data_IF_830293274902
#
_entry.id   IF_830293274902
#
_cell.length_a   1.000
_cell.length_b   1.000
_cell.length_c   1.000
_cell.angle_alpha   90.00
_cell.angle_beta   90.00
_cell.angle_gamma   90.00
#
_symmetry.space_group_name_H-M   'P 1'
#
loop_
_entity.id
_entity.type
_entity.pdbx_description
1 polymer ?
#
# COMPACT_ATOMS: atom_id res chain seq x y z
N UNK A 1 70.53 7.78 -63.79
CA UNK A 1 70.62 7.39 -62.43
C UNK A 1 69.34 6.89 -61.70
N UNK A 2 69.45 5.95 -61.61
CA UNK A 2 68.32 5.05 -60.98
C UNK A 2 67.44 6.03 -59.67
N UNK A 3 66.09 6.22 -59.46
CA UNK A 3 65.40 6.74 -58.67
C UNK A 3 65.35 5.63 -57.47
N UNK A 4 65.61 6.04 -55.93
CA UNK A 4 65.26 4.64 -55.35
C UNK A 4 64.01 4.88 -54.97
N UNK A 5 63.01 3.80 -55.11
CA UNK A 5 61.40 3.54 -55.23
C UNK A 5 61.07 3.92 -53.34
N UNK A 6 62.17 4.05 -52.62
CA UNK A 6 61.78 3.88 -51.27
C UNK A 6 61.81 5.58 -50.68
N UNK A 7 61.95 6.79 -51.48
CA UNK A 7 62.52 7.89 -50.71
C UNK A 7 61.68 8.29 -50.60
N UNK A 8 60.72 8.31 -49.32
CA UNK A 8 60.01 9.09 -48.49
C UNK A 8 60.53 10.96 -47.76
N UNK A 9 61.46 11.88 -48.37
CA UNK A 9 61.76 12.81 -48.16
C UNK A 9 60.64 13.53 -46.82
N UNK A 10 59.47 13.29 -46.65
CA UNK A 10 58.08 14.38 -46.52
C UNK A 10 58.35 13.16 -45.00
N UNK A 11 58.14 12.29 -44.63
CA UNK A 11 58.21 11.01 -43.62
C UNK A 11 56.44 10.90 -44.07
N UNK A 12 55.75 11.22 -44.81
CA UNK A 12 54.13 11.55 -44.92
C UNK A 12 53.34 10.53 -44.20
N UNK A 13 54.06 9.22 -44.65
CA UNK A 13 53.16 7.53 -44.56
C UNK A 13 53.42 7.88 -42.41
N UNK A 14 54.44 7.78 -42.81
CA UNK A 14 54.85 7.47 -40.69
C UNK A 14 53.48 9.10 -39.70
N UNK A 15 53.63 10.17 -40.62
CA UNK A 15 52.82 10.80 -39.92
C UNK A 15 51.52 10.63 -39.90
N UNK A 16 50.85 10.01 -41.01
CA UNK A 16 49.57 9.78 -41.23
C UNK A 16 49.10 8.64 -39.85
N UNK A 17 50.15 7.40 -40.29
CA UNK A 17 50.15 6.56 -39.35
C UNK A 17 49.75 6.89 -37.55
N UNK A 18 50.45 7.74 -37.39
CA UNK A 18 51.29 8.26 -36.28
C UNK A 18 49.73 9.62 -35.80
N UNK A 19 49.05 9.86 -36.66
CA UNK A 19 47.67 10.76 -36.51
C UNK A 19 46.64 9.57 -36.28
N UNK A 20 46.63 8.84 -37.19
CA UNK A 20 45.70 6.90 -36.59
C UNK A 20 45.56 6.73 -35.60
N UNK A 21 46.62 6.95 -35.10
CA UNK A 21 47.08 6.08 -33.10
C UNK A 21 46.76 7.14 -32.30
N UNK A 22 47.15 8.44 -33.10
CA UNK A 22 47.05 9.36 -31.81
C UNK A 22 45.25 9.45 -31.74
N UNK A 23 44.33 9.78 -33.04
CA UNK A 23 42.82 9.36 -33.00
C UNK A 23 42.43 8.61 -32.02
N UNK A 24 42.94 7.33 -32.11
CA UNK A 24 42.53 6.09 -31.84
C UNK A 24 42.95 6.16 -30.48
N UNK A 25 43.62 6.54 -30.19
CA UNK A 25 43.93 6.17 -28.43
C UNK A 25 43.21 7.53 -27.74
N UNK A 26 43.04 8.87 -28.39
CA UNK A 26 41.71 9.64 -27.74
C UNK A 26 40.56 8.89 -27.61
N UNK A 27 40.20 8.22 -28.82
CA UNK A 27 38.71 7.97 -28.60
C UNK A 27 38.61 6.73 -27.46
N UNK A 28 39.55 5.81 -27.43
CA UNK A 28 39.63 4.87 -26.46
C UNK A 28 39.75 5.24 -25.25
N UNK A 29 40.66 6.75 -24.89
CA UNK A 29 40.68 7.19 -23.71
C UNK A 29 38.85 7.77 -23.27
N UNK A 30 38.50 8.34 -24.18
CA UNK A 30 37.00 8.80 -24.31
C UNK A 30 35.82 8.04 -23.97
N UNK A 31 36.22 6.48 -24.48
CA UNK A 31 35.00 5.55 -24.13
C UNK A 31 35.49 5.18 -22.83
N UNK A 32 36.56 4.92 -22.58
CA UNK A 32 36.99 4.68 -21.02
C UNK A 32 36.34 5.62 -19.85
N UNK A 33 36.52 6.58 -20.23
CA UNK A 33 36.31 7.95 -19.12
C UNK A 33 34.37 7.79 -18.94
N UNK A 34 33.87 7.66 -20.19
CA UNK A 34 32.71 7.40 -20.90
C UNK A 34 31.95 6.15 -19.87
N UNK A 35 32.95 5.13 -20.12
CA UNK A 35 32.60 4.15 -19.40
C UNK A 35 31.93 3.65 -17.86
N UNK A 36 33.53 4.96 -17.46
CA UNK A 36 33.44 4.43 -15.95
C UNK A 36 32.20 5.60 -15.51
N UNK A 37 32.30 6.83 -15.86
CA UNK A 37 30.98 7.41 -15.46
C UNK A 37 29.53 6.83 -15.58
N UNK A 38 29.38 6.43 -16.46
CA UNK A 38 28.04 5.33 -16.64
C UNK A 38 28.04 4.29 -16.13
N UNK A 39 29.43 3.78 -15.30
CA UNK A 39 29.09 2.50 -14.29
C UNK A 39 29.12 3.15 -12.69
N UNK A 40 29.62 3.98 -12.58
CA UNK A 40 29.51 4.94 -10.99
C UNK A 40 28.22 5.58 -11.31
N UNK A 41 27.36 6.23 -12.27
CA UNK A 41 26.41 6.66 -12.50
C UNK A 41 25.09 5.86 -12.77
N UNK A 42 25.21 4.91 -12.80
CA UNK A 42 24.20 3.47 -13.63
C UNK A 42 24.56 2.52 -12.05
N UNK A 43 25.00 2.56 -11.11
CA UNK A 43 24.74 1.98 -9.34
C UNK A 43 23.40 2.45 -9.49
N UNK A 44 22.47 1.53 -9.43
CA UNK A 44 21.59 1.27 -8.62
C UNK A 44 21.48 1.44 -6.93
N UNK A 45 21.47 2.28 -6.16
CA UNK A 45 21.88 2.75 -4.43
C UNK A 45 21.73 0.85 -4.37
N UNK A 46 22.19 -0.20 -3.53
CA UNK A 46 21.72 -1.39 -3.34
C UNK A 46 19.94 -1.64 -2.69
N UNK A 47 19.20 -1.93 -3.03
CA UNK A 47 18.06 -1.88 -2.25
C UNK A 47 18.27 -2.16 -0.86
N UNK A 48 17.71 -0.76 -0.26
CA UNK A 48 18.65 -0.85 1.33
C UNK A 48 17.86 -2.47 2.13
N UNK A 49 18.60 -3.14 2.78
CA UNK A 49 17.97 -3.69 3.44
C UNK A 49 17.40 -3.91 4.57
N UNK A 50 16.90 -2.68 4.50
CA UNK A 50 15.54 -2.46 5.05
C UNK A 50 14.46 -3.22 4.80
N UNK A 51 14.02 -4.15 5.59
CA UNK A 51 12.66 -5.09 5.13
C UNK A 51 11.58 -4.25 4.73
N UNK A 52 11.12 -4.15 3.40
CA UNK A 52 10.33 -3.66 2.97
C UNK A 52 8.57 -3.43 4.00
N UNK A 53 8.74 -2.67 4.98
CA UNK A 53 7.04 -2.40 5.44
C UNK A 53 6.20 -2.69 5.09
N UNK A 54 6.03 -3.97 4.72
CA UNK A 54 4.42 -4.44 4.41
C UNK A 54 3.46 -3.48 5.21
N UNK A 55 2.55 -2.53 4.77
CA UNK A 55 1.68 -1.81 5.51
C UNK A 55 0.83 -3.14 5.87
N UNK A 56 -0.01 -3.24 6.79
CA UNK A 56 -0.88 -4.38 7.10
C UNK A 56 -2.47 -3.86 7.04
N UNK A 57 -2.32 -3.94 5.86
CA UNK A 57 -3.88 -3.33 5.17
C UNK A 57 -4.80 -4.08 5.93
N UNK A 58 -4.70 -3.67 7.23
CA UNK A 58 -6.51 -4.43 8.37
C UNK A 58 -7.12 -3.96 7.41
N UNK A 59 -8.24 -4.94 7.40
CA UNK A 59 -9.79 -4.70 6.74
C UNK A 59 -10.29 -3.55 7.65
N UNK A 60 -10.98 -2.31 7.23
CA UNK A 60 -11.73 -1.66 8.48
C UNK A 60 -12.85 -2.31 9.04
N UNK A 61 -12.61 -2.38 10.23
CA UNK A 61 -13.83 -3.12 10.97
C UNK A 61 -15.29 -2.19 11.03
N UNK A 62 -15.18 -1.33 9.72
CA UNK A 62 -16.89 -0.86 10.30
C UNK A 62 -17.79 -1.55 10.14
N UNK A 63 -18.23 -2.85 9.49
CA UNK A 63 -18.71 -3.84 9.56
C UNK A 63 -18.80 -4.58 11.19
N UNK A 64 -18.13 -5.12 11.90
CA UNK A 64 -18.26 -5.04 13.29
C UNK A 64 -19.06 -4.63 14.12
N UNK A 65 -18.84 -2.67 14.16
CA UNK A 65 -19.66 -2.19 15.03
C UNK A 65 -21.19 -2.14 14.64
N UNK A 66 -21.49 -2.22 13.35
CA UNK A 66 -22.88 -2.62 12.49
C UNK A 66 -23.32 -3.75 13.49
N UNK A 67 -22.74 -4.71 12.85
CA UNK A 67 -22.84 -6.00 13.59
C UNK A 67 -23.10 -6.44 15.03
N UNK A 68 -22.47 -5.48 15.97
CA UNK A 68 -22.51 -5.72 17.66
C UNK A 68 -23.90 -4.85 17.79
N UNK A 69 -23.94 -3.77 16.86
CA UNK A 69 -25.23 -3.24 17.25
C UNK A 69 -26.71 -3.97 16.77
N UNK A 70 -26.62 -4.13 15.95
CA UNK A 70 -27.46 -5.08 15.17
C UNK A 70 -28.16 -6.62 16.46
N UNK A 71 -26.72 -7.21 16.45
CA UNK A 71 -26.64 -8.18 17.87
C UNK A 71 -27.36 -7.46 19.37
N UNK A 72 -27.16 -6.43 19.75
CA UNK A 72 -27.18 -5.65 20.74
C UNK A 72 -28.94 -5.76 20.52
N UNK A 73 -29.96 -5.27 19.69
CA UNK A 73 -30.72 -4.99 19.08
C UNK A 73 -31.90 -6.38 19.35
N UNK A 74 -30.80 -7.33 18.62
CA UNK A 74 -32.02 -8.40 18.43
C UNK A 74 -32.03 -9.47 19.91
N UNK A 75 -30.72 -9.03 20.85
CA UNK A 75 -31.00 -9.32 21.99
C UNK A 75 -31.98 -8.89 22.73
N UNK A 76 -32.13 -7.37 22.67
CA UNK A 76 -32.98 -6.16 23.24
C UNK A 76 -34.28 -6.61 23.04
N UNK A 77 -34.61 -7.36 22.00
CA UNK A 77 -35.87 -7.66 20.99
C UNK A 77 -36.44 -8.78 21.59
N UNK A 78 -35.29 -10.19 22.12
CA UNK A 78 -35.68 -10.78 22.67
C UNK A 78 -36.86 -11.39 23.99
N UNK A 79 -37.67 -10.43 24.02
CA UNK A 79 -38.78 -11.17 25.07
C UNK A 79 -39.38 -12.27 25.03
N UNK A 80 -39.17 -12.97 26.27
CA UNK A 80 -40.33 -14.20 26.19
C UNK A 80 -41.43 -14.26 25.93
N UNK A 81 -42.01 -13.01 25.67
CA UNK A 81 -43.57 -12.66 24.70
C UNK A 81 -44.18 -13.59 23.76
N UNK A 82 -45.02 -13.85 24.01
CA UNK A 82 -45.60 -14.75 22.50
C UNK A 82 -46.39 -13.43 21.83
N UNK A 83 -46.85 -12.66 22.47
CA UNK A 83 -47.74 -11.64 21.68
C UNK A 83 -46.97 -10.44 21.26
N UNK A 84 -47.93 -9.75 20.09
CA UNK A 84 -47.08 -8.74 19.48
C UNK A 84 -47.98 -7.28 20.25
N UNK A 85 -48.78 -7.16 21.10
CA UNK A 85 -49.72 -6.38 21.49
C UNK A 85 -49.15 -5.29 22.77
N UNK A 86 -49.62 -4.26 22.86
CA UNK A 86 -48.65 -3.18 23.95
C UNK A 86 -48.94 -4.30 25.15
N UNK A 87 -47.74 -3.73 26.14
CA UNK A 87 -48.27 -4.80 26.97
C UNK A 87 -49.15 -4.55 28.50
N UNK A 88 -49.84 -3.15 27.83
CA UNK A 88 -50.66 -2.70 28.38
C UNK A 88 -52.45 -3.16 28.22
N UNK A 89 -52.39 -4.03 26.91
CA UNK A 89 -53.65 -4.33 25.93
C UNK A 89 -53.86 -6.09 26.41
N UNK A 90 -52.46 -6.70 27.39
CA UNK A 90 -52.55 -8.08 27.78
C UNK A 90 -53.28 -8.25 28.74
N UNK A 91 -54.14 -9.62 28.38
CA UNK A 91 -55.06 -9.72 29.53
C UNK A 91 -53.98 -10.62 31.03
N UNK A 92 -54.89 -9.60 31.95
CA UNK A 92 -54.08 -10.59 33.27
C UNK A 92 -54.01 -11.93 33.24
N UNK A 93 -53.16 -12.37 33.66
CA UNK A 93 -53.15 -14.21 33.71
C UNK A 93 -52.35 -14.49 32.72
N UNK A 94 -52.55 -14.36 31.17
CA UNK A 94 -52.00 -14.49 30.31
C UNK A 94 -50.84 -15.65 29.78
N UNK A 95 -50.35 -16.13 30.81
CA UNK A 95 -49.18 -16.52 31.04
C UNK A 95 -48.00 -15.95 30.30
N UNK A 96 -47.80 -14.60 30.09
CA UNK A 96 -47.09 -13.88 29.37
C UNK A 96 -45.85 -13.11 29.92
N UNK A 97 -45.02 -13.44 29.72
CA UNK A 97 -43.51 -12.52 30.54
C UNK A 97 -43.32 -11.40 30.30
N UNK A 98 -44.69 -10.62 31.05
CA UNK A 98 -44.57 -9.06 31.05
C UNK A 98 -43.91 -8.90 32.27
N UNK A 99 -42.63 -7.73 32.40
CA UNK A 99 -42.12 -7.37 32.75
C UNK A 99 -42.85 -5.88 34.32
N UNK A 100 -43.51 -6.95 34.73
CA UNK A 100 -44.39 -5.64 35.56
C UNK A 100 -43.25 -4.48 36.22
N UNK A 101 -43.75 -3.11 35.40
CA UNK A 101 -43.26 -2.28 36.27
C UNK A 101 -44.45 -1.74 37.26
N UNK A 102 -43.47 -1.88 38.23
CA UNK A 102 -44.17 -1.41 40.14
C UNK A 102 -44.32 -0.17 39.46
N UNK A 103 -45.71 0.05 39.99
CA UNK A 103 -46.51 2.00 40.12
C UNK A 103 -45.27 2.58 40.33
N UNK A 104 -44.64 3.46 39.70
CA UNK A 104 -43.90 4.61 40.08
C UNK A 104 -43.66 5.74 39.92
N UNK A 105 -44.49 6.56 41.02
CA UNK A 105 -45.23 7.98 40.36
C UNK A 105 -43.94 8.77 39.60
N UNK A 106 -43.30 9.07 39.63
CA UNK A 106 -42.26 9.58 38.66
C UNK A 106 -41.44 9.54 37.89
N UNK A 107 -42.22 8.22 37.21
CA UNK A 107 -42.69 7.57 35.82
C UNK A 107 -44.24 7.64 34.93
N UNK A 108 -43.74 9.02 33.88
CA UNK A 108 -45.32 8.46 33.13
C UNK A 108 -45.78 7.76 32.18
N UNK A 109 -44.61 6.52 32.51
CA UNK A 109 -45.42 5.42 31.73
C UNK A 109 -45.63 3.94 33.09
N UNK A 110 -45.76 4.25 34.04
CA UNK A 110 -46.48 3.71 34.94
C UNK A 110 -47.06 3.65 34.97
N UNK A 111 -48.51 2.72 35.11
CA UNK A 111 -49.91 2.71 34.99
C UNK A 111 -50.42 1.56 36.35
N UNK A 112 -51.22 2.45 36.78
CA UNK A 112 -51.46 1.29 38.10
C UNK A 112 -53.13 1.46 37.24
N UNK A 113 -53.61 -0.12 37.56
CA UNK A 113 -54.64 -0.51 37.33
C UNK A 113 -55.56 -0.72 38.45
#
# INVERSE_FOLDING_TARGET
>A
MAQPVFYDARRARWKRIRRLFDVLGVTITLLIIFFVYTAVRNEKLPELLLPQQKRPYRALKEKEKERAKEHRRLLARRTHRKSKTAPSQVKLNAEEGIRAAFYAPYDAASFSS
#
